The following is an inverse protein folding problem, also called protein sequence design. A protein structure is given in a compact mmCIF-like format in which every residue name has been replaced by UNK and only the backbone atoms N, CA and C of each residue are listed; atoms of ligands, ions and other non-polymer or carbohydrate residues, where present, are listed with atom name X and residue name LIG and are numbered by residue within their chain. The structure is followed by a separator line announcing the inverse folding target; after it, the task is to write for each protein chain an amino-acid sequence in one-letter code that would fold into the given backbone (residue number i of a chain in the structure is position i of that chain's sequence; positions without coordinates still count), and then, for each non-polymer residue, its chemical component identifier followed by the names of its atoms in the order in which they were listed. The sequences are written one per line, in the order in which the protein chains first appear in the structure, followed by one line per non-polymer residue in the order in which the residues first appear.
data_IF_799253366756
#
_entry.id   IF_799253366756
#
_cell.length_a   1.000
_cell.length_b   1.000
_cell.length_c   1.000
_cell.angle_alpha   90.00
_cell.angle_beta   90.00
_cell.angle_gamma   90.00
#
_symmetry.space_group_name_H-M   'P 1'
#
loop_
_entity.id
_entity.type
_entity.pdbx_description
1 polymer ?
#
# COMPACT_ATOMS: atom_id res chain seq x y z
N UNK A 1 11.07 -74.57 -6.99
CA UNK A 1 10.46 -73.62 -7.89
C UNK A 1 9.46 -72.79 -6.69
N UNK A 2 10.27 -72.20 -6.11
CA UNK A 2 9.37 -70.74 -4.89
C UNK A 2 10.21 -69.78 -4.28
N UNK A 3 10.85 -69.19 -5.97
CA UNK A 3 11.21 -68.02 -5.87
C UNK A 3 11.41 -67.40 -7.11
N UNK A 4 10.18 -67.15 -7.54
CA UNK A 4 9.99 -66.16 -8.63
C UNK A 4 8.63 -65.09 -7.93
N UNK A 5 8.05 -65.11 -7.03
CA UNK A 5 7.06 -64.43 -6.62
C UNK A 5 7.15 -63.39 -5.88
N UNK A 6 8.08 -63.50 -5.20
CA UNK A 6 8.63 -62.12 -4.18
C UNK A 6 9.59 -60.92 -4.69
N UNK A 7 9.61 -61.47 -6.27
CA UNK A 7 9.96 -60.05 -6.98
C UNK A 7 9.04 -58.86 -7.84
N UNK A 8 8.05 -59.06 -8.00
CA UNK A 8 7.03 -58.19 -8.23
C UNK A 8 6.24 -57.09 -7.26
N UNK A 9 6.43 -57.18 -5.88
CA UNK A 9 5.30 -56.52 -4.96
C UNK A 9 6.29 -55.47 -4.65
N UNK A 10 7.52 -55.45 -4.74
CA UNK A 10 8.47 -53.91 -4.58
C UNK A 10 8.63 -52.45 -5.66
N UNK A 11 7.79 -52.61 -6.49
CA UNK A 11 8.14 -51.91 -7.75
C UNK A 11 6.52 -51.13 -7.48
N UNK A 12 5.41 -51.23 -7.23
CA UNK A 12 4.42 -50.61 -6.67
C UNK A 12 4.27 -49.32 -5.70
N UNK A 13 4.49 -49.14 -4.63
CA UNK A 13 5.23 -48.37 -3.93
C UNK A 13 5.60 -46.88 -3.95
N UNK A 14 6.37 -46.70 -5.06
CA UNK A 14 7.30 -45.65 -5.42
C UNK A 14 6.64 -44.22 -6.45
N UNK A 15 5.55 -44.94 -6.93
CA UNK A 15 5.14 -44.06 -7.92
C UNK A 15 3.87 -42.93 -7.01
N UNK A 16 3.65 -42.71 -6.21
CA UNK A 16 2.69 -42.05 -5.45
C UNK A 16 2.97 -40.84 -4.90
N UNK A 17 4.17 -40.72 -4.92
CA UNK A 17 4.34 -39.34 -4.27
C UNK A 17 4.82 -37.99 -4.44
N UNK A 18 4.84 -37.50 -5.95
CA UNK A 18 5.38 -36.19 -6.28
C UNK A 18 4.31 -35.87 -7.12
N UNK A 19 3.40 -35.20 -6.23
CA UNK A 19 2.41 -33.70 -6.77
C UNK A 19 1.83 -32.49 -5.43
N UNK A 20 2.75 -32.47 -4.30
CA UNK A 20 2.35 -30.92 -3.53
C UNK A 20 3.13 -30.29 -4.34
N UNK A 21 2.79 -29.54 -5.82
CA UNK A 21 3.25 -28.71 -5.94
C UNK A 21 2.78 -27.55 -5.11
N UNK A 22 3.80 -26.98 -4.79
CA UNK A 22 4.01 -25.59 -3.83
C UNK A 22 3.72 -24.64 -4.80
N UNK A 23 2.49 -24.50 -4.82
CA UNK A 23 1.77 -22.65 -5.22
C UNK A 23 2.20 -22.28 -4.26
N UNK A 24 3.49 -21.58 -3.94
CA UNK A 24 3.94 -20.43 -3.66
C UNK A 24 3.60 -19.06 -4.12
N UNK A 25 2.38 -19.07 -4.10
CA UNK A 25 1.43 -17.74 -4.38
C UNK A 25 2.27 -16.69 -3.29
N UNK A 26 3.82 -16.41 -3.19
CA UNK A 26 4.00 -15.09 -2.58
C UNK A 26 3.41 -14.04 -2.30
N UNK A 27 2.72 -14.33 -0.71
CA UNK A 27 1.67 -13.55 0.33
C UNK A 27 2.33 -11.89 -0.39
N UNK A 28 1.95 -10.88 -0.93
CA UNK A 28 1.94 -9.57 -0.69
C UNK A 28 2.18 -9.38 0.63
N UNK A 29 3.45 -8.73 1.41
CA UNK A 29 3.15 -7.86 2.54
C UNK A 29 2.40 -6.72 2.47
N UNK A 30 1.79 -6.90 4.13
CA UNK A 30 0.49 -6.25 4.48
C UNK A 30 1.23 -5.02 4.75
N UNK A 31 0.01 -3.87 5.01
CA UNK A 31 0.55 -2.42 5.25
C UNK A 31 0.29 -2.33 6.48
N UNK A 32 1.06 -1.97 7.54
CA UNK A 32 1.05 -1.72 8.76
C UNK A 32 -0.18 -1.17 9.41
N UNK A 33 -0.68 -1.51 10.76
CA UNK A 33 -1.87 -1.64 10.95
C UNK A 33 -1.32 0.38 12.14
N UNK A 34 -2.05 0.83 11.85
CA UNK A 34 -1.95 2.02 12.86
C UNK A 34 -2.72 3.24 12.97
N UNK A 35 -3.16 3.62 13.98
CA UNK A 35 -3.99 4.59 14.45
C UNK A 35 -3.32 6.17 14.48
N UNK A 36 -4.60 7.09 13.64
CA UNK A 36 -3.66 8.35 13.40
C UNK A 36 -4.86 9.78 13.35
N UNK A 37 -3.80 10.45 13.75
CA UNK A 37 -4.99 11.57 14.12
C UNK A 37 -4.88 12.93 12.45
N UNK A 38 -5.90 12.40 12.15
CA UNK A 38 -6.20 13.60 10.94
C UNK A 38 -6.20 15.31 11.44
N UNK A 39 -5.41 15.75 10.31
CA UNK A 39 -5.45 17.81 10.81
C UNK A 39 -6.59 18.45 11.53
N UNK A 40 -7.88 17.83 11.17
CA UNK A 40 -9.13 18.32 11.84
C UNK A 40 -9.04 17.99 13.24
N UNK A 41 -8.41 17.06 13.83
CA UNK A 41 -8.11 16.84 15.38
C UNK A 41 -8.99 15.54 15.34
N UNK A 42 -9.60 14.84 14.55
CA UNK A 42 -10.50 13.25 14.37
C UNK A 42 -9.50 12.20 14.08
N UNK A 43 -9.76 11.25 15.12
CA UNK A 43 -9.00 10.40 15.42
C UNK A 43 -9.16 8.45 14.34
N UNK A 44 -8.65 8.21 13.11
CA UNK A 44 -8.74 6.92 12.81
C UNK A 44 -7.52 6.22 12.80
N UNK A 45 -8.33 4.67 12.17
CA UNK A 45 -7.36 3.52 12.08
C UNK A 45 -7.06 3.24 10.78
N UNK A 46 -6.20 2.51 9.83
CA UNK A 46 -5.88 2.14 9.01
C UNK A 46 -7.10 0.80 8.81
N UNK A 47 -7.02 0.23 9.42
CA UNK A 47 -8.44 -1.29 9.70
C UNK A 47 -9.43 -0.61 9.21
N UNK A 48 -10.48 0.88 9.29
CA UNK A 48 -10.90 0.96 8.67
C UNK A 48 -11.24 1.16 7.09
N UNK A 49 -10.13 1.51 6.81
CA UNK A 49 -9.94 1.54 5.10
C UNK A 49 -9.32 0.31 4.44
N UNK A 50 -9.84 -0.57 5.04
CA UNK A 50 -9.96 -2.55 4.45
C UNK A 50 -11.73 -2.06 3.16
N UNK A 51 -11.19 -2.87 2.84
CA UNK A 51 -12.36 -3.22 1.16
C UNK A 51 -12.31 -1.65 0.09
N UNK A 52 -11.33 -0.55 0.86
CA UNK A 52 -10.58 0.19 -0.22
C UNK A 52 -9.40 0.19 -0.76
N UNK A 53 -9.42 0.61 -1.80
CA UNK A 53 -8.00 0.69 -2.63
C UNK A 53 -7.12 2.12 -1.66
N UNK A 54 -6.06 1.84 -0.95
CA UNK A 54 -5.94 3.24 -0.20
C UNK A 54 -4.33 3.76 -0.84
N UNK A 55 -4.13 5.19 -1.49
CA UNK A 55 -3.24 5.79 -1.71
C UNK A 55 -2.31 6.15 -0.51
N UNK A 56 -1.57 5.57 0.02
CA UNK A 56 -0.15 6.35 1.05
C UNK A 56 0.87 6.96 0.30
N UNK A 57 0.84 8.20 0.76
CA UNK A 57 1.87 9.12 -0.11
C UNK A 57 2.61 10.14 1.05
N UNK A 58 3.94 9.53 1.42
CA UNK A 58 4.86 10.09 2.39
C UNK A 58 5.04 11.43 1.62
N UNK A 59 5.21 12.59 2.08
CA UNK A 59 5.73 14.27 1.83
C UNK A 59 6.28 15.06 2.08
N UNK A 60 6.38 15.89 2.05
CA UNK A 60 6.74 17.31 2.96
C UNK A 60 6.67 18.62 2.30
N UNK A 61 6.53 19.80 2.42
CA UNK A 61 6.22 21.01 2.17
C UNK A 61 7.26 21.98 1.91
N UNK A 62 8.77 21.08 2.11
CA UNK A 62 10.05 21.63 1.93
C UNK A 62 10.38 21.01 0.24
N UNK A 63 9.82 19.43 0.39
CA UNK A 63 10.28 18.46 -1.03
C UNK A 63 9.48 19.32 -2.47
N UNK A 64 10.16 19.95 -3.16
CA UNK A 64 9.83 20.46 -4.50
C UNK A 64 8.93 19.35 -5.26
N UNK A 65 9.40 18.46 -5.36
CA UNK A 65 8.60 17.21 -6.04
C UNK A 65 7.11 16.60 -5.66
N UNK A 66 7.66 16.60 -4.28
CA UNK A 66 5.67 16.65 -3.88
C UNK A 66 4.99 17.60 -4.13
N UNK A 67 5.62 19.07 -3.92
CA UNK A 67 4.36 19.97 -4.36
C UNK A 67 3.92 19.86 -5.72
N UNK A 68 4.70 19.86 -6.52
CA UNK A 68 4.57 19.60 -7.50
C UNK A 68 3.40 18.42 -8.39
N UNK A 69 4.01 17.01 -7.44
CA UNK A 69 2.96 15.97 -7.72
C UNK A 69 1.11 16.00 -7.38
N UNK A 70 1.63 17.13 -6.00
CA UNK A 70 0.20 17.01 -4.96
C UNK A 70 -1.33 17.14 -6.20
N UNK A 71 -1.53 17.93 -7.01
CA UNK A 71 -2.53 18.23 -7.83
C UNK A 71 -2.79 17.06 -8.59
N UNK A 72 -1.92 16.24 -9.05
CA UNK A 72 -2.02 15.25 -9.86
C UNK A 72 -2.45 14.20 -8.62
N UNK A 73 -2.12 13.87 -7.19
CA UNK A 73 -2.78 13.04 -6.38
C UNK A 73 -4.11 13.52 -5.90
N UNK A 74 -4.76 14.74 -5.82
CA UNK A 74 -6.14 15.69 -5.93
C UNK A 74 -6.96 14.87 -6.96
N UNK A 75 -6.34 14.88 -8.47
CA UNK A 75 -7.01 14.57 -9.46
C UNK A 75 -7.64 12.98 -9.35
N UNK A 76 -6.45 12.36 -8.83
CA UNK A 76 -6.89 10.66 -8.82
C UNK A 76 -7.96 10.81 -7.18
N UNK A 77 -7.92 11.43 -6.42
CA UNK A 77 -8.91 11.83 -5.67
C UNK A 77 -10.32 11.77 -5.72
N UNK A 78 -10.12 12.84 -6.46
CA UNK A 78 -11.65 13.27 -7.28
C UNK A 78 -11.84 12.35 -8.41
N UNK A 79 -11.41 11.10 -9.18
CA UNK A 79 -11.52 10.80 -9.85
C UNK A 79 -11.97 9.72 -9.22
N UNK A 80 -12.02 8.56 -8.59
CA UNK A 80 -11.75 7.65 -7.87
C UNK A 80 -13.10 7.22 -6.56
N UNK A 81 -12.91 8.51 -5.69
CA UNK A 81 -13.72 8.61 -4.62
C UNK A 81 -15.47 8.21 -4.85
N UNK A 82 -15.73 7.61 -3.97
CA UNK A 82 -17.22 6.64 -4.13
C UNK A 82 -16.94 5.82 -4.81
N UNK A 83 -15.49 5.15 -5.72
CA UNK A 83 -15.82 4.24 -5.91
C UNK A 83 -14.63 2.72 -5.31
N UNK A 84 -14.61 3.81 -4.41
CA UNK A 84 -13.96 2.20 -2.97
C UNK A 84 -12.12 2.84 -3.06
N UNK A 85 -11.81 4.02 -3.34
CA UNK A 85 -10.71 4.85 -3.40
C UNK A 85 -10.17 5.48 -2.48
N UNK A 86 -9.43 5.58 -1.56
CA UNK A 86 -8.58 6.97 -0.63
C UNK A 86 -7.46 6.91 -0.79
N UNK A 87 -7.14 8.33 -0.50
CA UNK A 87 -5.81 9.00 -0.22
C UNK A 87 -5.28 9.13 1.01
N UNK A 88 -4.43 9.03 1.92
CA UNK A 88 -3.82 9.40 2.99
C UNK A 88 -2.21 10.16 2.43
N UNK A 89 -2.68 11.06 3.21
CA UNK A 89 -1.12 12.07 2.90
C UNK A 89 -0.68 12.44 4.30
N UNK A 90 0.76 11.40 4.21
CA UNK A 90 1.50 11.36 5.54
C UNK A 90 2.51 12.51 5.89
N UNK A 91 2.35 13.40 5.89
CA UNK A 91 3.56 14.31 6.65
C UNK A 91 4.68 13.93 7.05
N UNK A 92 5.93 13.97 6.82
CA UNK A 92 7.04 13.60 7.75
C UNK A 92 7.20 14.38 8.89
N UNK A 93 7.84 13.72 9.43
CA UNK A 93 7.64 14.22 10.83
C UNK A 93 8.87 15.86 11.24
N UNK A 94 10.12 15.74 10.11
CA UNK A 94 10.73 16.98 10.08
C UNK A 94 10.40 18.37 9.22
N UNK A 95 8.60 18.10 8.93
CA UNK A 95 8.17 19.02 8.31
C UNK A 95 7.24 19.78 9.45
N UNK A 96 7.22 20.76 9.63
CA UNK A 96 6.48 22.26 10.35
C UNK A 96 5.01 21.91 10.56
N UNK A 97 4.53 21.20 11.59
CA UNK A 97 2.71 21.11 11.45
C UNK A 97 2.23 22.41 10.82
N UNK A 98 2.64 23.79 11.74
CA UNK A 98 1.73 24.53 10.50
C UNK A 98 2.11 25.13 9.37
N UNK A 99 3.30 24.71 8.28
CA UNK A 99 3.26 24.63 7.48
C UNK A 99 2.62 23.59 6.60
N UNK A 100 2.37 22.63 6.83
CA UNK A 100 1.51 21.13 6.64
C UNK A 100 0.18 21.37 6.81
N UNK A 101 -0.45 22.50 7.78
CA UNK A 101 -1.65 22.90 8.18
C UNK A 101 -2.12 23.79 6.54
N UNK A 102 -1.11 25.20 6.87
CA UNK A 102 -1.34 25.94 6.17
C UNK A 102 -1.18 25.36 4.42
N UNK A 103 -0.14 24.50 3.83
CA UNK A 103 -0.43 24.21 2.59
C UNK A 103 -2.20 23.10 2.62
N UNK A 104 -2.11 22.19 3.38
CA UNK A 104 -3.62 21.28 3.40
C UNK A 104 -4.88 22.19 3.33
N UNK A 105 -4.93 23.59 3.91
CA UNK A 105 -6.51 24.40 3.83
C UNK A 105 -6.51 25.60 3.01
N UNK A 106 -4.78 26.10 2.79
CA UNK A 106 -4.98 26.93 1.39
C UNK A 106 -5.40 26.08 0.19
N UNK A 107 -5.49 24.88 0.06
CA UNK A 107 -5.46 23.93 -1.62
C UNK A 107 -6.60 23.49 -1.31
N UNK A 108 -7.44 23.47 0.51
CA UNK A 108 -8.63 22.74 0.20
C UNK A 108 -8.15 21.13 -0.43
N UNK A 109 -7.29 20.57 0.79
CA UNK A 109 -7.08 19.31 -0.39
C UNK A 109 -7.87 18.41 0.44
N UNK A 110 -8.56 17.07 -0.91
CA UNK A 110 -9.95 16.55 -0.64
C UNK A 110 -9.55 15.19 0.62
N UNK A 111 -8.64 14.40 0.99
CA UNK A 111 -8.31 13.86 1.06
C UNK A 111 -7.90 13.63 3.08
N UNK A 112 -7.40 12.63 3.46
CA UNK A 112 -7.21 12.95 4.89
C UNK A 112 -5.13 13.15 4.65
N UNK A 113 -4.88 14.14 5.92
CA UNK A 113 -3.63 14.48 6.03
C UNK A 113 -3.30 14.32 7.48
N UNK A 114 -1.95 13.54 7.72
CA UNK A 114 -1.76 13.20 8.73
C UNK A 114 -0.50 14.01 8.65
N UNK A 115 0.43 14.05 10.36
CA UNK A 115 1.98 14.86 10.31
C UNK A 115 1.79 13.48 11.19
N UNK A 116 3.11 12.81 10.61
CA UNK A 116 3.88 11.76 11.40
C UNK A 116 5.13 11.75 12.73
N UNK A 117 4.50 12.75 13.63
CA UNK A 117 5.32 13.35 14.83
C UNK A 117 6.41 12.21 14.60
N UNK A 118 6.43 11.23 15.02
CA UNK A 118 7.39 10.84 15.90
C UNK A 118 8.00 9.83 14.70
N UNK A 119 7.33 9.62 13.65
CA UNK A 119 8.05 8.72 12.67
C UNK A 119 7.83 7.34 12.43
N UNK A 120 6.96 7.24 13.32
CA UNK A 120 6.36 5.68 13.46
C UNK A 120 5.67 5.22 12.58
N UNK A 121 4.89 5.77 11.77
CA UNK A 121 4.13 5.54 10.31
C UNK A 121 5.38 5.42 9.19
N UNK A 122 6.37 6.11 9.31
CA UNK A 122 7.41 5.79 7.93
C UNK A 122 8.31 4.22 8.63
N UNK A 123 8.33 4.24 9.35
CA UNK A 123 8.77 3.29 10.08
C UNK A 123 8.20 2.00 9.59
N UNK A 124 6.74 1.87 10.12
CA UNK A 124 5.98 0.84 9.99
C UNK A 124 6.06 0.57 8.44
N UNK A 125 6.07 1.55 7.79
CA UNK A 125 6.18 0.86 6.02
C UNK A 125 7.69 0.47 5.54
N UNK A 126 8.75 0.46 6.35
CA UNK A 126 9.99 -0.10 6.24
C UNK A 126 10.96 0.95 5.73
N UNK A 127 11.27 1.60 6.84
CA UNK A 127 12.19 3.16 6.41
C UNK A 127 11.35 3.57 5.01
N UNK A 128 11.04 4.70 5.47
CA UNK A 128 10.82 5.35 3.87
C UNK A 128 12.38 6.41 3.87
N UNK A 129 12.75 6.61 2.52
CA UNK A 129 13.91 6.57 2.61
C UNK A 129 14.31 7.95 2.26
N UNK A 130 13.01 8.59 2.09
CA UNK A 130 12.60 10.24 1.39
C UNK A 130 11.53 10.54 0.85
N UNK A 131 10.94 11.42 0.37
CA UNK A 131 10.32 11.97 -0.14
C UNK A 131 10.06 12.89 -1.48
N UNK A 132 8.88 12.25 -2.73
CA UNK A 132 7.93 11.56 -2.18
C UNK A 132 8.56 9.84 -2.07
N UNK A 133 7.55 9.33 -1.39
CA UNK A 133 7.53 8.20 -1.32
C UNK A 133 5.59 7.94 -1.44
N UNK A 134 5.69 6.76 -2.07
CA UNK A 134 3.98 5.96 -2.61
C UNK A 134 3.97 4.97 -2.30
N UNK A 135 2.86 3.91 -0.97
CA UNK A 135 2.71 2.99 -1.14
C UNK A 135 0.66 2.92 -2.13
N UNK A 136 0.75 1.91 -3.20
CA UNK A 136 -0.56 1.78 -3.39
C UNK A 136 -0.83 0.08 -2.40
N UNK A 137 -1.80 0.52 -1.85
CA UNK A 137 -2.53 -0.64 -1.09
C UNK A 137 -3.78 -1.72 -1.72
N UNK A 138 -3.99 -2.84 -2.03
CA UNK A 138 -5.58 -3.40 -2.35
C UNK A 138 -6.17 -3.12 -1.37
N UNK A 139 -7.38 -3.56 -1.54
CA UNK A 139 -8.77 -3.74 -0.44
C UNK A 139 -8.53 -4.85 0.34
N UNK A 140 -7.53 -5.34 0.47
CA UNK A 140 -7.41 -6.63 1.24
C UNK A 140 -6.11 -6.40 2.38
N UNK A 141 -5.66 -5.06 2.07
CA UNK A 141 -4.76 -3.89 2.73
C UNK A 141 -3.25 -4.76 2.33
N UNK A 142 -2.74 -5.06 1.42
CA UNK A 142 -1.97 -5.68 0.95
C UNK A 142 -0.90 -4.76 -0.05
N UNK A 143 0.00 -4.51 0.15
CA UNK A 143 0.93 -3.44 -0.98
C UNK A 143 1.39 -4.42 -2.08
N UNK A 144 0.51 -3.60 -2.78
CA UNK A 144 1.17 -4.17 -4.31
C UNK A 144 1.88 -3.70 -5.04
N UNK A 145 2.37 -2.28 -4.59
CA UNK A 145 3.51 -1.12 -5.28
C UNK A 145 3.85 -0.50 -4.21
N UNK A 146 4.90 0.13 -4.28
CA UNK A 146 5.96 0.98 -3.83
C UNK A 146 6.47 1.65 -5.01
N UNK A 147 6.62 3.56 -4.79
CA UNK A 147 6.90 4.25 -6.06
C UNK A 147 8.11 5.04 -4.74
N UNK A 148 9.00 5.22 -5.19
CA UNK A 148 10.32 5.76 -4.48
C UNK A 148 10.32 7.40 -5.53
N UNK A 149 10.26 8.52 -4.55
CA UNK A 149 10.44 9.47 -5.95
C UNK A 149 8.90 9.77 -6.62
N UNK A 150 8.84 10.58 -7.55
CA UNK A 150 7.30 10.83 -8.00
C UNK A 150 6.90 9.78 -9.20
N UNK A 151 5.88 9.11 -9.05
CA UNK A 151 5.43 7.80 -9.73
C UNK A 151 4.88 8.17 -10.72
N UNK A 152 5.41 6.99 -11.65
CA UNK A 152 4.16 6.92 -12.92
C UNK A 152 3.13 7.13 -12.29
N UNK A 153 2.65 8.19 -12.91
CA UNK A 153 1.13 8.37 -13.14
C UNK A 153 0.18 7.60 -13.92
N UNK A 154 1.01 7.36 -15.19
CA UNK A 154 -0.46 6.25 -16.16
C UNK A 154 -0.38 4.92 -15.59
N UNK A 155 0.98 4.20 -14.84
CA UNK A 155 1.28 3.12 -14.33
C UNK A 155 0.52 2.81 -13.23
N UNK A 156 0.14 4.22 -12.19
CA UNK A 156 -0.34 4.58 -10.75
C UNK A 156 -2.23 4.28 -11.05
N UNK A 157 -2.70 5.12 -12.16
CA UNK A 157 -3.50 5.32 -12.56
C UNK A 157 -4.02 3.85 -13.14
N UNK A 158 -3.86 3.02 -14.04
CA UNK A 158 -3.99 1.51 -14.73
C UNK A 158 -3.93 0.50 -13.32
N UNK A 159 -2.91 0.57 -12.03
CA UNK A 159 -2.75 0.01 -11.08
C UNK A 159 -4.38 0.17 -10.21
N UNK A 160 -4.46 1.36 -10.24
CA UNK A 160 -5.58 1.79 -9.26
C UNK A 160 -7.35 1.00 -10.18
N UNK A 161 -7.64 1.25 -10.89
CA UNK A 161 -8.13 0.67 -12.22
C UNK A 161 -8.74 -0.67 -11.84
N UNK A 162 -7.29 -1.19 -11.96
CA UNK A 162 -7.17 -2.92 -12.00
C UNK A 162 -7.50 -3.16 -10.61
N UNK A 163 -7.27 -2.49 -9.35
CA UNK A 163 -7.71 -2.51 -8.30
C UNK A 163 -9.24 -2.52 -7.88
N UNK A 164 -9.80 -1.62 -8.25
CA UNK A 164 -10.95 -0.95 -7.97
C UNK A 164 -11.87 -2.28 -8.60
N UNK A 165 -11.58 -3.03 -9.59
CA UNK A 165 -12.40 -3.51 -10.43
C UNK A 165 -12.05 -5.44 -9.55
N UNK A 166 -11.56 -5.52 -8.97
CA UNK A 166 -11.34 -6.83 -8.14
C UNK A 166 -12.02 -6.92 -6.84
N UNK A 167 -12.91 -7.75 -6.63
CA UNK A 167 -13.89 -8.25 -5.92
C UNK A 167 -13.07 -7.98 -3.77
#
# INVERSE_FOLDING_TARGET
MRHLALRRAVVAVCAGMVALGLSGCGAREQAPNFGYTLLDGSQARTEQMRGKVLLVNFWATSCATCVQEMPRIVAMQQKFQGRGYATLAVAMNYDPPARVWDFATSRALPFGVVIDNTGAIANGFGDVPGTPTTFLIDKKGAIVKRFVGEPDFAELHALVEKLLAEA
#
